data_IF_879666811050
#
_entry.id   IF_879666811050
#
_cell.length_a   1.000
_cell.length_b   1.000
_cell.length_c   1.000
_cell.angle_alpha   90.00
_cell.angle_beta   90.00
_cell.angle_gamma   90.00
#
_symmetry.space_group_name_H-M   'P 1'
#
loop_
_entity.id
_entity.type
_entity.pdbx_description
1 polymer ?
#
# COMPACT_ATOMS: atom_id res chain seq x y z
N UNK A 1 -2.29 -22.08 1.63
CA UNK A 1 -1.74 -21.41 0.78
C UNK A 1 -1.81 -20.16 1.78
N UNK A 2 -0.72 -19.46 2.24
CA UNK A 2 -0.76 -18.56 2.88
C UNK A 2 -0.29 -17.60 2.18
N UNK A 3 -0.20 -16.04 2.33
CA UNK A 3 0.36 -15.18 2.15
C UNK A 3 1.02 -14.96 1.25
N UNK A 4 2.18 -15.82 1.96
CA UNK A 4 3.77 -15.58 1.11
C UNK A 4 4.02 -16.89 0.18
N UNK A 5 2.79 -17.36 -0.55
CA UNK A 5 2.92 -18.34 -1.36
C UNK A 5 2.29 -17.65 -2.35
N UNK A 6 1.53 -16.36 -2.37
CA UNK A 6 0.91 -15.53 -3.33
C UNK A 6 1.84 -14.70 -3.95
N UNK A 7 2.11 -13.57 -2.75
CA UNK A 7 3.35 -12.84 -2.31
C UNK A 7 4.46 -13.01 -1.94
N UNK A 8 5.64 -13.71 -2.78
CA UNK A 8 6.53 -13.71 -1.70
C UNK A 8 7.47 -12.73 -1.33
N UNK A 9 7.47 -11.57 -2.00
CA UNK A 9 8.25 -10.23 -1.42
C UNK A 9 7.29 -9.27 -1.55
N UNK A 10 6.79 -8.56 -0.36
CA UNK A 10 6.26 -7.41 0.03
C UNK A 10 6.61 -6.20 -1.22
N UNK A 11 6.97 -5.89 -1.02
CA UNK A 11 7.99 -4.52 -2.04
C UNK A 11 7.38 -5.06 -3.27
N UNK A 12 7.84 -6.40 -3.73
CA UNK A 12 8.45 -6.65 -5.45
C UNK A 12 6.85 -7.22 -5.61
N UNK A 13 5.96 -7.82 -5.17
CA UNK A 13 5.06 -8.61 -5.36
C UNK A 13 3.40 -7.83 -4.60
N UNK A 14 3.54 -7.83 -3.85
CA UNK A 14 2.48 -7.36 -2.90
C UNK A 14 1.89 -6.02 -3.19
N UNK A 15 2.83 -5.26 -3.09
CA UNK A 15 3.00 -3.53 -3.09
C UNK A 15 2.70 -3.08 -4.61
N UNK A 16 3.45 -4.17 -5.72
CA UNK A 16 3.48 -3.63 -7.28
C UNK A 16 1.78 -4.47 -7.48
N UNK A 17 1.11 -4.93 -6.85
CA UNK A 17 -0.23 -5.33 -6.87
C UNK A 17 -1.39 -4.67 -6.60
N UNK A 18 -0.73 -4.74 -5.42
CA UNK A 18 -2.00 -3.52 -4.71
C UNK A 18 -1.75 -2.13 -5.59
N UNK A 19 -0.94 -1.44 -6.06
CA UNK A 19 -0.70 -0.56 -6.89
C UNK A 19 -2.05 -0.37 -8.04
N UNK A 20 -1.54 -1.53 -8.53
CA UNK A 20 -2.67 -1.67 -10.10
C UNK A 20 -3.69 -2.31 -9.50
N UNK A 21 -4.31 -2.43 -8.24
CA UNK A 21 -5.88 -2.77 -7.69
C UNK A 21 -6.31 -2.32 -6.68
N UNK A 22 -5.85 -0.74 -6.81
CA UNK A 22 -6.30 -0.35 -5.29
C UNK A 22 -7.64 -0.19 -5.37
N UNK A 23 -8.96 -0.33 -6.04
CA UNK A 23 -10.18 -0.82 -6.07
C UNK A 23 -10.47 -1.83 -4.77
N UNK A 24 -9.84 -3.04 -5.21
CA UNK A 24 -10.07 -3.87 -3.96
C UNK A 24 -9.65 -3.52 -2.37
N UNK A 25 -9.06 -2.25 -2.51
CA UNK A 25 -8.82 -1.23 -1.09
C UNK A 25 -9.79 -0.15 -0.81
N UNK A 26 -10.07 0.15 -1.81
CA UNK A 26 -11.72 1.07 -1.99
C UNK A 26 -12.81 0.55 -1.34
N UNK A 27 -13.06 -0.77 -2.18
CA UNK A 27 -13.73 -1.61 -1.77
C UNK A 27 -14.41 -1.81 -0.05
N UNK A 28 -12.65 -2.60 0.39
CA UNK A 28 -12.48 -3.17 1.45
C UNK A 28 -12.44 -1.70 2.77
N UNK A 29 -12.61 -0.41 2.31
CA UNK A 29 -12.68 0.69 3.61
C UNK A 29 -13.40 1.80 2.80
N UNK A 30 -14.17 1.66 1.87
CA UNK A 30 -15.26 2.16 1.96
C UNK A 30 -14.30 3.99 1.53
N UNK A 31 -13.02 3.50 1.03
CA UNK A 31 -12.45 4.89 0.34
C UNK A 31 -12.32 5.27 -0.59
N UNK A 32 -12.05 6.27 -1.33
CA UNK A 32 -12.62 6.91 -2.60
C UNK A 32 -10.76 6.94 -3.02
N UNK A 33 -9.69 6.15 -3.45
CA UNK A 33 -8.49 6.52 -3.66
C UNK A 33 -7.95 6.42 -4.81
N UNK A 34 -7.35 7.19 -6.00
CA UNK A 34 -6.96 7.69 -7.15
C UNK A 34 -5.43 8.17 -7.20
N UNK A 35 -5.08 8.19 -8.52
CA UNK A 35 -4.03 8.32 -8.85
C UNK A 35 -2.36 7.86 -8.19
N UNK A 36 -2.55 6.53 -7.67
CA UNK A 36 -1.67 5.77 -6.81
C UNK A 36 -0.84 5.52 -7.26
N UNK A 37 0.78 6.01 -7.02
CA UNK A 37 1.97 6.03 -7.35
C UNK A 37 2.60 5.19 -6.28
N UNK A 38 4.08 4.10 -6.50
CA UNK A 38 5.06 3.98 -5.99
C UNK A 38 5.95 5.32 -5.47
N UNK A 39 6.11 5.44 -4.25
CA UNK A 39 6.83 6.81 -4.19
C UNK A 39 8.36 6.36 -3.89
N UNK A 40 8.92 6.91 -4.57
CA UNK A 40 10.67 6.65 -4.49
C UNK A 40 11.20 7.93 -3.34
N UNK A 41 11.35 7.60 -2.09
CA UNK A 41 12.60 8.03 -1.32
C UNK A 41 12.06 9.76 -1.53
N UNK A 42 10.81 10.05 -0.33
CA UNK A 42 11.04 11.52 0.20
C UNK A 42 12.30 12.22 1.53
N UNK A 43 13.45 12.71 1.03
CA UNK A 43 13.86 12.72 2.19
C UNK A 43 14.67 11.45 2.90
N UNK A 44 14.23 11.67 4.18
CA UNK A 44 14.67 10.58 5.16
C UNK A 44 13.62 9.41 5.13
N UNK A 45 12.41 9.64 4.41
CA UNK A 45 11.38 8.49 4.52
C UNK A 45 11.07 8.08 3.42
N UNK A 46 10.37 6.77 3.24
CA UNK A 46 10.19 5.95 2.30
C UNK A 46 9.02 5.65 2.90
N UNK A 47 7.69 5.74 1.92
CA UNK A 47 6.59 5.46 1.86
C UNK A 47 6.55 4.19 1.00
N UNK A 48 5.33 3.06 1.25
CA UNK A 48 5.15 2.09 -0.15
C UNK A 48 4.39 2.35 -1.10
N UNK A 49 3.19 3.71 -0.99
CA UNK A 49 1.99 4.04 -2.02
C UNK A 49 1.61 5.41 -1.42
N UNK A 50 1.40 6.04 -2.65
CA UNK A 50 1.03 7.47 -2.35
C UNK A 50 -0.20 7.63 -3.02
N UNK A 51 -1.63 8.24 -2.61
CA UNK A 51 -2.51 8.04 -3.43
C UNK A 51 -3.52 9.29 -3.15
N UNK A 52 -4.77 9.68 -3.50
CA UNK A 52 -5.58 11.10 -3.32
C UNK A 52 -6.56 10.34 -3.19
N UNK A 53 -7.54 11.08 -2.02
CA UNK A 53 -8.57 11.03 -1.98
C UNK A 53 -9.76 11.83 -2.75
N UNK A 54 -11.06 11.58 -2.53
CA UNK A 54 -12.07 12.18 -3.19
C UNK A 54 -11.82 13.93 -2.87
N UNK A 55 -11.50 14.13 -1.77
CA UNK A 55 -10.94 16.03 -2.00
C UNK A 55 -9.88 16.44 -2.51
N UNK A 56 -8.99 15.54 -3.25
CA UNK A 56 -7.79 15.23 -3.77
C UNK A 56 -6.25 15.80 -2.49
N UNK A 57 -6.54 15.50 -1.57
CA UNK A 57 -5.84 15.60 -0.46
C UNK A 57 -4.95 13.93 -0.33
N UNK A 58 -3.36 14.07 -0.02
CA UNK A 58 -2.68 12.83 -0.39
C UNK A 58 -3.36 12.10 0.96
N UNK A 59 -3.21 11.09 0.52
CA UNK A 59 -3.07 9.42 1.12
C UNK A 59 -1.95 8.65 1.41
N UNK A 60 -1.07 8.60 2.31
CA UNK A 60 0.19 7.67 2.78
C UNK A 60 -0.69 6.09 2.87
N UNK A 61 -0.12 4.71 2.18
CA UNK A 61 -0.57 3.62 2.12
C UNK A 61 0.66 3.12 2.62
N UNK A 62 0.73 2.32 3.79
CA UNK A 62 1.72 1.43 4.52
C UNK A 62 1.43 0.09 4.28
N UNK A 63 2.11 -0.86 3.56
CA UNK A 63 1.18 -1.99 3.28
C UNK A 63 2.33 -3.01 4.10
N UNK A 64 1.77 -3.94 4.71
CA UNK A 64 2.35 -5.23 5.80
C UNK A 64 1.80 -6.48 5.50
N UNK A 65 2.36 -7.31 4.99
CA UNK A 65 1.99 -9.17 4.86
C UNK A 65 2.18 -9.71 6.21
N UNK A 66 3.05 -9.34 7.29
CA UNK A 66 3.18 -9.99 8.54
C UNK A 66 2.69 -8.99 9.27
N UNK A 67 2.35 -9.17 10.60
CA UNK A 67 2.12 -8.19 11.77
C UNK A 67 2.95 -7.58 12.19
N UNK A 68 3.40 -6.10 12.16
CA UNK A 68 4.84 -5.59 12.96
C UNK A 68 4.61 -6.05 14.21
N UNK A 69 6.13 -6.69 15.19
CA UNK A 69 5.98 -7.19 16.06
C UNK A 69 5.69 -5.55 17.09
N UNK A 70 5.12 -5.71 17.72
CA UNK A 70 5.21 -4.27 18.77
C UNK A 70 7.11 -4.89 19.13
N UNK A 71 7.71 -3.60 19.36
CA UNK A 71 8.44 -3.39 20.26
C UNK A 71 8.94 -3.82 21.79
N UNK A 72 7.67 -4.76 22.35
CA UNK A 72 7.65 -4.74 23.74
C UNK A 72 7.48 -5.99 24.53
#
# INVERSE_FOLDING_TARGET
MGLRDVWRHEALDFTKWLEENIDVLNEATDLQLSGVEREQAVGAFSVDLIAEDQDGRPVVIENQLEQSRPPW
#
